data_IF_879427278874
#
_entry.id   IF_879427278874
#
_cell.length_a   1.000
_cell.length_b   1.000
_cell.length_c   1.000
_cell.angle_alpha   90.00
_cell.angle_beta   90.00
_cell.angle_gamma   90.00
#
_symmetry.space_group_name_H-M   'P 1'
#
loop_
_entity.id
_entity.type
_entity.pdbx_description
1 polymer ?
#
# COMPACT_ATOMS: atom_id res chain seq x y z
N UNK A 1 24.69 29.92 53.13
CA UNK A 1 24.19 30.20 52.01
C UNK A 1 24.86 30.13 50.68
N UNK A 2 24.60 29.45 49.86
CA UNK A 2 23.16 29.44 49.47
C UNK A 2 23.30 30.11 47.88
N UNK A 3 23.38 29.11 46.82
CA UNK A 3 22.66 29.21 45.28
C UNK A 3 23.87 28.32 44.40
N UNK A 4 23.18 27.04 44.46
CA UNK A 4 22.56 26.44 43.57
C UNK A 4 22.74 26.89 41.97
N UNK A 5 24.11 25.99 41.49
CA UNK A 5 24.02 25.55 40.11
C UNK A 5 22.63 25.34 39.23
N UNK A 6 22.35 26.08 38.36
CA UNK A 6 21.20 25.77 37.90
C UNK A 6 21.20 24.69 37.10
N UNK A 7 20.51 23.86 37.56
CA UNK A 7 20.24 22.21 36.87
C UNK A 7 19.36 21.91 35.89
N UNK A 8 19.27 23.08 34.71
CA UNK A 8 18.31 23.25 34.20
C UNK A 8 18.10 23.03 32.88
N UNK A 9 19.45 22.32 32.14
CA UNK A 9 19.88 21.97 30.76
C UNK A 9 19.38 20.73 30.41
N UNK A 10 19.21 19.80 31.53
CA UNK A 10 19.45 18.27 31.20
C UNK A 10 18.11 17.58 30.91
N UNK A 11 17.24 17.99 30.97
CA UNK A 11 15.41 17.76 30.81
C UNK A 11 14.99 18.33 29.20
N UNK A 12 15.82 18.82 28.42
CA UNK A 12 15.70 19.00 27.19
C UNK A 12 16.05 18.00 26.60
N UNK A 13 16.50 17.14 26.33
CA UNK A 13 17.06 16.40 25.84
C UNK A 13 16.86 15.30 25.50
N UNK A 14 16.10 14.72 26.49
CA UNK A 14 15.77 13.76 26.78
C UNK A 14 14.15 13.48 26.17
N UNK A 15 13.81 15.06 24.98
CA UNK A 15 12.60 14.27 24.59
C UNK A 15 12.72 13.93 23.02
N UNK A 16 13.86 13.62 22.65
CA UNK A 16 14.38 13.05 21.48
C UNK A 16 14.18 11.57 21.68
N UNK A 17 13.03 11.51 22.48
CA UNK A 17 12.25 10.11 21.96
C UNK A 17 12.22 9.89 20.71
N UNK A 18 13.27 8.88 20.07
CA UNK A 18 12.83 7.90 18.87
C UNK A 18 11.61 7.90 18.45
N UNK A 19 11.37 8.60 17.67
CA UNK A 19 9.56 8.72 16.81
C UNK A 19 9.90 7.44 16.13
N UNK A 20 9.05 5.76 16.62
CA UNK A 20 9.67 4.95 15.90
C UNK A 20 8.86 5.75 13.91
N UNK A 21 9.92 5.28 13.31
CA UNK A 21 9.65 5.90 11.87
C UNK A 21 8.80 5.39 11.39
N UNK A 22 7.75 6.05 10.79
CA UNK A 22 6.28 6.03 11.28
C UNK A 22 5.62 4.54 10.29
N UNK A 23 5.94 3.93 11.20
CA UNK A 23 4.91 2.40 10.80
C UNK A 23 4.22 2.34 9.60
N UNK A 24 5.03 2.95 8.59
CA UNK A 24 4.01 2.59 7.35
C UNK A 24 3.19 1.14 7.49
N UNK A 25 2.44 0.87 8.12
CA UNK A 25 1.58 -0.51 8.07
C UNK A 25 0.20 -0.25 7.57
N UNK A 26 0.27 -0.63 6.16
CA UNK A 26 -1.25 -0.36 5.41
C UNK A 26 -1.62 0.48 4.65
N UNK A 27 -1.09 1.23 3.88
CA UNK A 27 -1.47 2.23 2.67
C UNK A 27 -1.60 0.70 1.86
N UNK A 28 -2.24 -0.61 1.44
CA UNK A 28 -2.09 -1.14 0.50
C UNK A 28 -3.25 -0.82 -0.53
N UNK A 29 -2.79 -1.19 -1.58
CA UNK A 29 -3.42 -0.77 -2.72
C UNK A 29 -4.02 -1.38 -3.72
N UNK A 30 -5.05 -2.89 -4.03
CA UNK A 30 -5.34 -3.77 -5.12
C UNK A 30 -6.17 -3.04 -6.10
N UNK A 31 -5.25 -3.10 -7.44
CA UNK A 31 -5.88 -3.11 -8.74
C UNK A 31 -6.38 -4.00 -9.14
N UNK A 32 -7.94 -4.06 -9.15
CA UNK A 32 -8.88 -5.74 -9.83
C UNK A 32 -8.90 -5.67 -11.25
N UNK A 33 -7.85 -6.28 -11.98
CA UNK A 33 -8.44 -6.73 -13.35
C UNK A 33 -9.73 -5.69 -14.07
N UNK A 34 -9.34 -4.85 -14.49
CA UNK A 34 -10.51 -4.16 -15.46
C UNK A 34 -11.00 -4.99 -16.85
N UNK A 35 -12.77 -4.64 -16.61
CA UNK A 35 -13.75 -5.56 -17.74
C UNK A 35 -13.31 -4.98 -19.28
N UNK A 36 -12.96 -6.05 -19.91
CA UNK A 36 -13.11 -5.71 -21.48
C UNK A 36 -14.50 -5.05 -21.65
N UNK A 37 -14.80 -4.06 -21.98
CA UNK A 37 -16.51 -3.40 -22.63
C UNK A 37 -16.63 -3.72 -23.81
N UNK A 38 -15.29 -3.90 -24.52
CA UNK A 38 -15.69 -4.29 -26.35
C UNK A 38 -16.15 -5.14 -26.61
N UNK A 39 -17.09 -5.53 -27.64
CA UNK A 39 -17.43 -7.24 -28.20
C UNK A 39 -16.23 -7.86 -28.65
N UNK A 40 -15.01 -7.36 -29.06
CA UNK A 40 -14.10 -7.55 -29.87
C UNK A 40 -13.10 -8.70 -28.14
N UNK A 41 -13.41 -9.90 -28.56
CA UNK A 41 -12.47 -10.76 -27.40
C UNK A 41 -11.01 -10.52 -27.80
N UNK A 42 -10.10 -9.90 -28.56
CA UNK A 42 -9.20 -9.59 -29.18
C UNK A 42 -8.68 -8.24 -27.80
N UNK A 43 -9.53 -6.95 -27.76
CA UNK A 43 -9.50 -6.12 -27.08
C UNK A 43 -9.10 -6.16 -25.07
N UNK A 44 -9.38 -7.98 -25.35
CA UNK A 44 -8.86 -7.95 -23.67
C UNK A 44 -7.25 -7.52 -23.13
N UNK A 45 -6.51 -7.83 -24.24
CA UNK A 45 -4.85 -7.07 -23.83
C UNK A 45 -5.16 -5.99 -23.48
N UNK A 46 -5.90 -5.21 -23.92
CA UNK A 46 -6.21 -3.14 -23.66
C UNK A 46 -6.72 -3.72 -22.11
N UNK A 47 -7.66 -4.00 -21.85
CA UNK A 47 -8.02 -3.92 -20.02
C UNK A 47 -6.88 -4.68 -19.08
N UNK A 48 -5.99 -5.41 -19.83
CA UNK A 48 -4.95 -6.26 -18.64
C UNK A 48 -3.83 -4.78 -18.86
N UNK A 49 -3.47 -4.20 -20.18
CA UNK A 49 -2.38 -3.28 -20.14
C UNK A 49 -3.16 -1.92 -19.72
N UNK A 50 -4.01 -1.93 -19.25
CA UNK A 50 -4.23 -0.87 -17.93
C UNK A 50 -4.36 -0.84 -17.00
N UNK A 51 -4.58 -2.14 -16.82
CA UNK A 51 -4.57 -2.42 -14.83
C UNK A 51 -3.25 -2.78 -14.71
N UNK A 52 -2.07 -2.95 -15.83
CA UNK A 52 -0.72 -3.45 -15.68
C UNK A 52 -0.13 -1.30 -15.20
N UNK A 53 -0.51 -1.15 -16.09
CA UNK A 53 0.21 0.70 -16.08
C UNK A 53 -0.61 1.47 -14.88
N UNK A 54 -1.50 1.07 -14.63
CA UNK A 54 -2.13 1.72 -13.32
C UNK A 54 -1.05 0.88 -11.56
N UNK A 55 -1.06 -0.55 -11.88
CA UNK A 55 -0.27 -0.92 -11.03
C UNK A 55 1.24 0.13 -11.01
N UNK A 56 1.69 0.18 -11.95
CA UNK A 56 3.08 0.56 -12.56
C UNK A 56 3.25 2.13 -11.71
N UNK A 57 2.17 2.65 -12.00
CA UNK A 57 2.39 4.14 -11.85
C UNK A 57 1.56 4.68 -10.78
N UNK A 58 0.97 3.74 -10.11
CA UNK A 58 0.82 3.70 -8.22
C UNK A 58 1.91 3.44 -7.72
N UNK A 59 2.64 2.53 -8.05
CA UNK A 59 3.84 1.41 -7.39
C UNK A 59 4.73 2.69 -7.34
N UNK A 60 4.82 3.90 -7.64
CA UNK A 60 5.75 4.92 -7.77
C UNK A 60 5.50 5.79 -6.58
N UNK A 61 4.71 5.73 -6.00
CA UNK A 61 4.19 6.15 -4.78
C UNK A 61 4.93 5.43 -3.50
N UNK A 62 5.62 6.28 -2.96
CA UNK A 62 6.50 5.17 -1.88
C UNK A 62 5.99 4.87 -0.79
N UNK A 63 4.80 6.04 -0.60
CA UNK A 63 4.09 6.19 0.78
C UNK A 63 2.98 4.39 0.81
N UNK A 64 2.66 4.23 -0.35
CA UNK A 64 1.76 2.82 -0.72
C UNK A 64 2.33 1.98 -1.18
N UNK A 65 1.83 0.50 -0.27
CA UNK A 65 2.08 -0.75 -1.33
C UNK A 65 1.34 -0.94 -2.34
N UNK A 66 1.74 -1.30 -3.21
CA UNK A 66 0.71 -1.83 -4.38
C UNK A 66 0.88 -3.58 -4.53
N UNK A 67 -0.26 -4.48 -4.44
CA UNK A 67 -0.55 -5.91 -4.95
C UNK A 67 0.48 -6.27 -6.35
N UNK A 68 0.82 -6.80 -6.13
CA UNK A 68 1.60 -7.29 -7.59
C UNK A 68 0.28 -8.02 -8.61
N UNK A 69 0.43 -7.45 -10.04
CA UNK A 69 0.15 -7.67 -10.84
C UNK A 69 -0.47 -9.33 -10.86
N UNK A 70 0.66 -9.91 -11.07
CA UNK A 70 -0.28 -11.48 -10.82
C UNK A 70 -0.87 -12.10 -9.59
N UNK A 71 -0.80 -11.89 -8.60
CA UNK A 71 -1.92 -11.33 -7.66
C UNK A 71 -3.26 -11.20 -7.87
N UNK A 72 -3.08 -9.87 -8.51
CA UNK A 72 -4.88 -9.73 -9.00
C UNK A 72 -5.55 -10.17 -10.53
N UNK A 73 -4.46 -10.38 -11.20
CA UNK A 73 -5.08 -11.23 -12.73
C UNK A 73 -5.50 -12.74 -12.50
N UNK A 74 -5.37 -13.32 -11.20
CA UNK A 74 -6.57 -14.48 -10.78
C UNK A 74 -8.08 -14.08 -10.63
N UNK A 75 -8.09 -12.87 -10.21
CA UNK A 75 -9.80 -12.51 -10.10
C UNK A 75 -10.22 -12.30 -11.57
N UNK A 76 -9.71 -12.48 -12.22
CA UNK A 76 -10.36 -11.96 -13.72
C UNK A 76 -11.09 -12.85 -14.23
N UNK A 77 -10.41 -14.04 -13.69
CA UNK A 77 -11.26 -15.54 -13.89
C UNK A 77 -12.61 -15.84 -13.04
N UNK A 78 -11.99 -15.58 -12.06
CA UNK A 78 -12.86 -16.11 -10.88
C UNK A 78 -13.41 -14.91 -9.84
N UNK A 79 -14.54 -14.28 -10.53
CA UNK A 79 -14.82 -13.12 -9.60
C UNK A 79 -15.38 -13.32 -8.22
N UNK A 80 -15.21 -12.99 -7.70
CA UNK A 80 -15.57 -12.94 -5.95
C UNK A 80 -15.81 -11.51 -5.61
N UNK A 81 -16.99 -12.01 -4.42
CA UNK A 81 -17.45 -10.61 -3.84
C UNK A 81 -15.82 -10.10 -3.19
N UNK A 82 -16.27 -8.84 -2.84
CA UNK A 82 -15.34 -8.16 -2.47
C UNK A 82 -14.30 -7.86 -1.23
N UNK A 83 -15.60 -8.33 -0.63
CA UNK A 83 -14.57 -8.67 0.69
C UNK A 83 -13.63 -9.92 1.34
N UNK A 84 -14.25 -11.50 0.32
CA UNK A 84 -13.05 -11.91 -0.29
C UNK A 84 -11.99 -11.85 -0.94
N UNK A 85 -11.97 -11.38 -1.67
CA UNK A 85 -11.08 -10.59 -2.33
C UNK A 85 -9.81 -9.49 -1.29
N UNK A 86 -10.67 -8.55 -0.77
CA UNK A 86 -9.95 -8.12 0.38
C UNK A 86 -9.12 -8.77 1.61
N UNK A 87 -9.63 -10.22 1.99
CA UNK A 87 -9.11 -10.94 2.90
C UNK A 87 -8.40 -11.38 2.75
N UNK A 88 -8.18 -12.03 0.53
CA UNK A 88 -7.58 -12.80 0.67
C UNK A 88 -5.89 -12.07 0.07
N UNK A 89 -6.30 -11.16 -0.44
CA UNK A 89 -5.04 -9.80 -0.88
C UNK A 89 -4.47 -9.71 0.25
N UNK A 90 -5.27 -9.11 1.60
CA UNK A 90 -4.32 -8.94 3.17
C UNK A 90 -3.58 -9.64 3.35
N UNK A 91 -3.90 -10.77 3.69
CA UNK A 91 -2.77 -12.00 3.94
C UNK A 91 -1.59 -12.56 3.16
N UNK A 92 -1.30 -11.90 1.95
CA UNK A 92 -0.31 -12.22 1.03
C UNK A 92 0.91 -11.49 1.64
N UNK A 93 1.21 -11.22 2.66
CA UNK A 93 2.02 -10.10 3.29
C UNK A 93 2.72 -11.04 4.60
N UNK A 94 3.18 -12.43 4.15
CA UNK A 94 3.97 -13.18 5.32
C UNK A 94 5.77 -13.66 4.87
#
# INVERSE_FOLDING_TARGET
MGSRAGSEDLSVQARRRREPPLRLDRRRIAVLPFSNMSPDPNDEYFADGFTEGLIATISKIREVGVVSRTSVMQYRKNPKPIRDVAEELHGLDS
#
